data_IF_085965219692
#
_entry.id   IF_085965219692
#
_cell.length_a   1.000
_cell.length_b   1.000
_cell.length_c   1.000
_cell.angle_alpha   90.00
_cell.angle_beta   90.00
_cell.angle_gamma   90.00
#
_symmetry.space_group_name_H-M   'P 1'
#
loop_
_entity.id
_entity.type
_entity.pdbx_description
1 polymer ?
#
# COMPACT_ATOMS: atom_id res chain seq x y z
N UNK A 1 5.82 -19.75 -17.14
CA UNK A 1 4.37 -19.10 -16.07
C UNK A 1 3.57 -18.26 -17.33
N UNK A 2 2.02 -19.15 -16.98
CA UNK A 2 0.98 -18.46 -18.25
C UNK A 2 0.88 -16.87 -17.57
N UNK A 3 1.22 -15.74 -18.15
CA UNK A 3 0.37 -14.52 -17.36
C UNK A 3 -0.98 -14.30 -17.44
N UNK A 4 -1.70 -15.07 -18.05
CA UNK A 4 -3.21 -15.21 -18.08
C UNK A 4 -4.28 -15.60 -17.04
N UNK A 5 -3.20 -15.60 -15.47
CA UNK A 5 -4.16 -16.13 -14.72
C UNK A 5 -4.27 -15.20 -13.15
N UNK A 6 -3.06 -14.11 -13.13
CA UNK A 6 -3.34 -13.18 -11.79
C UNK A 6 -4.74 -12.65 -11.86
N UNK A 7 -5.23 -13.01 -10.66
CA UNK A 7 -5.85 -12.25 -10.19
C UNK A 7 -6.09 -11.30 -8.53
N UNK A 8 -6.82 -10.71 -8.60
CA UNK A 8 -6.83 -9.75 -7.23
C UNK A 8 -7.66 -9.94 -6.27
N UNK A 9 -7.32 -10.87 -4.95
CA UNK A 9 -8.73 -10.98 -3.94
C UNK A 9 -8.93 -10.62 -3.05
N UNK A 10 -9.43 -10.38 -1.74
CA UNK A 10 -9.46 -10.37 -0.29
C UNK A 10 -8.47 -11.60 0.23
N UNK A 11 -8.08 -11.22 1.39
CA UNK A 11 -7.13 -11.87 1.99
C UNK A 11 -7.79 -12.85 2.81
N UNK A 12 -7.68 -13.44 3.58
CA UNK A 12 -8.46 -14.41 4.53
C UNK A 12 -7.66 -14.77 6.08
N UNK A 13 -7.89 -15.40 6.86
CA UNK A 13 -7.54 -15.62 8.21
C UNK A 13 -6.31 -16.06 8.14
N UNK A 14 -6.75 -17.21 6.90
CA UNK A 14 -5.92 -18.59 6.80
C UNK A 14 -4.26 -18.11 6.11
N UNK A 15 -4.46 -16.44 5.38
CA UNK A 15 -2.95 -16.14 4.50
C UNK A 15 -1.77 -15.29 6.18
N UNK A 16 -2.75 -15.24 7.05
CA UNK A 16 -2.20 -14.29 8.29
C UNK A 16 -0.82 -14.67 8.45
N UNK A 17 -0.11 -15.73 8.62
CA UNK A 17 1.00 -16.34 8.05
C UNK A 17 2.08 -16.01 7.83
N UNK A 18 1.83 -16.34 6.62
CA UNK A 18 2.02 -15.62 5.48
C UNK A 18 2.56 -13.73 5.15
N UNK A 19 1.34 -13.05 5.32
CA UNK A 19 1.47 -11.77 5.50
C UNK A 19 2.21 -11.23 6.65
N UNK A 20 2.04 -11.86 7.63
CA UNK A 20 3.53 -11.78 9.01
C UNK A 20 4.67 -11.42 8.30
N UNK A 21 4.88 -12.87 7.39
CA UNK A 21 6.21 -13.01 7.11
C UNK A 21 6.65 -12.10 5.90
N UNK A 22 5.55 -11.48 5.07
CA UNK A 22 5.95 -10.50 4.31
C UNK A 22 6.24 -9.18 4.67
N UNK A 23 5.68 -8.91 5.90
CA UNK A 23 5.72 -7.67 6.32
C UNK A 23 7.04 -7.67 7.09
N UNK A 24 7.67 -8.93 7.72
CA UNK A 24 9.12 -9.16 8.32
C UNK A 24 9.91 -8.84 7.08
N UNK A 25 9.43 -9.46 6.49
CA UNK A 25 10.98 -9.38 4.71
C UNK A 25 10.73 -8.27 4.47
N UNK A 26 9.84 -7.09 4.19
CA UNK A 26 9.45 -5.70 3.92
C UNK A 26 10.46 -5.06 5.11
N UNK A 27 10.25 -5.00 5.92
CA UNK A 27 11.16 -4.33 6.92
C UNK A 27 12.57 -4.81 7.03
N UNK A 28 13.02 -5.70 7.30
CA UNK A 28 14.49 -6.43 6.83
C UNK A 28 14.80 -5.87 5.62
N UNK A 29 14.73 -5.94 4.42
CA UNK A 29 14.76 -5.03 3.18
C UNK A 29 14.82 -3.70 3.58
N UNK A 30 13.95 -2.91 4.13
CA UNK A 30 14.38 -1.49 4.65
C UNK A 30 15.60 -1.10 5.58
N UNK A 31 15.33 -2.37 6.16
CA UNK A 31 16.94 -1.87 6.81
C UNK A 31 18.16 -2.12 6.18
N UNK A 32 18.45 -2.86 5.86
CA UNK A 32 19.45 -3.50 5.21
C UNK A 32 19.99 -2.79 3.84
N UNK A 33 19.32 -1.83 3.24
CA UNK A 33 19.26 -0.64 2.14
C UNK A 33 19.31 0.38 3.02
N UNK A 34 19.48 0.67 4.22
CA UNK A 34 19.74 1.89 5.10
C UNK A 34 18.28 3.40 4.67
N UNK A 35 17.36 2.33 4.40
CA UNK A 35 15.62 3.05 4.21
C UNK A 35 15.08 3.18 5.34
N UNK A 36 14.22 4.27 5.65
CA UNK A 36 13.78 4.53 6.46
C UNK A 36 12.05 2.92 6.79
N UNK A 37 12.67 2.66 7.73
CA UNK A 37 11.91 1.35 8.24
C UNK A 37 10.56 1.14 8.68
N UNK A 38 9.76 0.19 8.73
CA UNK A 38 7.95 0.45 9.53
C UNK A 38 9.25 0.03 10.57
N UNK A 39 8.73 0.54 11.44
CA UNK A 39 8.79 -0.10 13.11
C UNK A 39 8.20 -1.33 13.78
N UNK A 40 7.48 -1.96 13.12
CA UNK A 40 6.58 -3.00 13.24
C UNK A 40 5.34 -2.83 11.99
N UNK A 41 4.10 -3.42 12.40
CA UNK A 41 3.06 -3.64 12.15
C UNK A 41 1.77 -3.76 13.07
N UNK A 42 1.00 -2.92 12.95
CA UNK A 42 -0.44 -3.48 14.19
C UNK A 42 -1.13 -4.65 13.80
N UNK A 43 -1.18 -5.87 14.25
CA UNK A 43 -1.79 -6.84 13.80
C UNK A 43 -3.58 -6.85 14.34
N UNK A 44 -3.95 -5.90 15.12
CA UNK A 44 -5.44 -6.03 15.22
C UNK A 44 -5.96 -5.10 14.07
N UNK A 45 -4.84 -4.28 13.36
CA UNK A 45 -5.66 -3.85 12.48
C UNK A 45 -5.49 -4.18 11.08
N UNK A 46 -4.53 -4.87 11.08
CA UNK A 46 -4.54 -5.74 10.07
C UNK A 46 -5.89 -6.95 10.25
N UNK A 47 -6.00 -7.09 11.46
CA UNK A 47 -7.27 -8.04 11.14
C UNK A 47 -8.75 -7.73 11.29
N UNK A 48 -8.77 -6.20 11.13
CA UNK A 48 -9.83 -5.15 10.87
C UNK A 48 -10.31 -5.19 9.17
N UNK A 49 -8.80 -5.11 8.81
CA UNK A 49 -8.73 -4.59 7.24
C UNK A 49 -9.63 -6.17 6.91
N UNK A 50 -8.71 -7.31 7.27
CA UNK A 50 -9.33 -8.89 6.61
C UNK A 50 -10.26 -8.37 6.93
N UNK A 51 -10.76 -8.47 8.04
CA UNK A 51 -12.84 -8.78 8.05
C UNK A 51 -13.62 -7.66 7.27
N UNK A 52 -12.76 -6.79 6.90
CA UNK A 52 -13.52 -5.63 6.66
C UNK A 52 -13.35 -5.75 4.88
N UNK A 53 -12.52 -6.46 4.55
CA UNK A 53 -12.48 -7.01 3.19
C UNK A 53 -11.46 -5.86 2.15
N UNK A 54 -10.49 -5.10 3.32
CA UNK A 54 -10.12 -3.90 2.92
C UNK A 54 -8.27 -4.36 2.42
N UNK A 55 -8.20 -5.55 2.90
CA UNK A 55 -6.77 -5.81 2.48
C UNK A 55 -6.79 -6.97 1.04
N UNK A 56 -5.76 -6.73 0.26
CA UNK A 56 -5.70 -7.97 -0.97
C UNK A 56 -4.64 -8.63 -0.95
N UNK A 57 -4.89 -9.11 -1.84
CA UNK A 57 -3.83 -10.11 -2.13
C UNK A 57 -3.89 -10.76 -4.07
N UNK A 58 -2.62 -10.78 -4.51
CA UNK A 58 -2.09 -10.61 -6.26
C UNK A 58 -1.98 -12.63 -6.16
N UNK A 59 -2.41 -13.35 -6.73
CA UNK A 59 -2.32 -14.74 -6.66
C UNK A 59 -2.29 -15.03 -8.40
N UNK A 60 -1.43 -16.29 -8.28
CA UNK A 60 -1.53 -17.15 -9.55
C UNK A 60 -1.33 -18.39 -9.34
N UNK A 61 -2.49 -18.93 -9.24
CA UNK A 61 -2.56 -20.52 -8.93
C UNK A 61 -2.40 -20.13 -7.52
N UNK A 62 -1.38 -21.34 -7.42
CA UNK A 62 -1.78 -21.53 -5.82
C UNK A 62 -0.42 -20.10 -4.91
N UNK A 63 0.52 -19.41 -6.21
CA UNK A 63 0.95 -19.09 -5.27
C UNK A 63 1.17 -16.91 -4.87
N UNK A 64 1.14 -16.34 -3.78
CA UNK A 64 0.91 -15.83 -3.37
C UNK A 64 1.87 -14.32 -3.76
N UNK A 65 1.63 -13.28 -5.05
CA UNK A 65 2.70 -12.53 -5.46
C UNK A 65 3.01 -11.53 -4.78
N UNK A 66 2.03 -10.98 -3.99
CA UNK A 66 1.78 -9.37 -3.21
C UNK A 66 0.71 -9.91 -2.26
N UNK A 67 0.99 -8.94 -1.62
CA UNK A 67 -0.12 -8.31 -0.68
C UNK A 67 -0.49 -6.79 -0.89
N UNK A 68 -1.40 -5.93 -0.36
CA UNK A 68 -1.38 -4.65 -0.16
C UNK A 68 -2.99 -4.64 0.40
N UNK A 69 -3.04 -3.23 0.91
CA UNK A 69 -4.72 -2.92 1.75
C UNK A 69 -4.40 -1.32 1.25
N UNK A 70 -6.01 -1.47 1.41
CA UNK A 70 -7.17 -0.25 0.81
C UNK A 70 -7.54 0.56 1.61
N UNK A 71 -7.82 1.78 2.11
CA UNK A 71 -8.84 2.68 2.45
C UNK A 71 -9.58 3.77 1.73
N UNK A 72 -10.84 4.25 2.29
CA UNK A 72 -11.38 5.52 1.41
C UNK A 72 -11.01 6.75 2.27
N UNK A 73 -10.29 6.81 3.48
CA UNK A 73 -10.32 7.62 4.07
C UNK A 73 -8.80 7.59 4.84
N UNK A 74 -8.16 9.06 4.71
CA UNK A 74 -7.02 8.84 5.60
C UNK A 74 -6.38 10.27 6.53
N UNK A 75 -7.13 10.87 6.68
CA UNK A 75 -7.23 11.86 7.56
C UNK A 75 -5.76 12.51 8.56
N UNK A 76 -5.34 11.21 8.98
CA UNK A 76 -4.00 11.57 9.63
C UNK A 76 -2.82 11.28 9.33
N UNK A 77 -2.92 11.15 7.66
CA UNK A 77 -1.79 11.39 7.01
C UNK A 77 -2.16 12.73 5.56
N UNK A 78 -3.94 12.21 4.61
CA UNK A 78 -3.83 13.74 4.34
C UNK A 78 -4.43 15.22 4.33
N UNK A 79 -4.86 14.74 5.93
CA UNK A 79 -5.31 15.88 6.60
C UNK A 79 -6.57 16.90 5.64
N UNK A 80 -6.87 18.08 5.50
CA UNK A 80 -7.90 18.75 4.70
C UNK A 80 -8.14 18.51 3.24
N UNK A 81 -7.20 17.70 2.67
CA UNK A 81 -7.02 16.98 1.56
C UNK A 81 -7.89 15.91 1.19
N UNK A 82 -8.33 15.34 2.13
CA UNK A 82 -8.90 14.00 2.17
C UNK A 82 -10.38 14.45 2.50
N UNK A 83 -11.24 14.42 1.23
CA UNK A 83 -12.53 15.16 0.52
C UNK A 83 -13.28 14.00 0.65
N UNK A 84 -12.94 12.29 0.88
CA UNK A 84 -13.77 11.56 0.31
C UNK A 84 -14.22 11.01 -1.22
N UNK A 85 -12.49 11.54 -1.58
CA UNK A 85 -12.87 11.17 -3.43
C UNK A 85 -11.95 10.55 -4.06
N UNK A 86 -11.22 9.60 -3.22
CA UNK A 86 -10.09 8.51 -3.27
C UNK A 86 -10.22 7.69 -2.77
N UNK A 87 -9.40 6.74 -3.50
CA UNK A 87 -8.95 5.34 -3.32
C UNK A 87 -7.11 5.64 -2.78
N UNK A 88 -7.53 5.20 -1.19
CA UNK A 88 -6.13 5.13 -0.50
C UNK A 88 -5.19 3.47 -0.71
N UNK A 89 -3.96 3.25 -1.28
CA UNK A 89 -3.53 2.33 -1.50
C UNK A 89 -2.07 2.22 0.33
N UNK A 90 -2.52 1.62 0.68
CA UNK A 90 -1.57 1.08 2.14
C UNK A 90 -0.41 -0.19 1.98
N UNK A 91 0.71 0.07 2.26
CA UNK A 91 1.43 -1.05 2.56
C UNK A 91 1.22 -2.43 1.78
N UNK A 92 2.08 -1.80 0.10
CA UNK A 92 2.23 -2.45 -0.95
C UNK A 92 3.68 -3.38 -0.70
N UNK A 93 3.48 -4.56 -0.43
CA UNK A 93 4.45 -5.51 -0.59
C UNK A 93 4.33 -6.92 -1.50
N UNK A 94 5.38 -6.70 -2.43
CA UNK A 94 5.68 -7.78 -3.34
C UNK A 94 6.45 -8.93 -2.43
N UNK A 95 6.09 -10.31 -2.98
CA UNK A 95 6.61 -11.44 -2.37
C UNK A 95 8.00 -11.15 -2.90
N UNK A 96 9.36 -11.25 -2.41
CA UNK A 96 10.87 -11.55 -2.48
C UNK A 96 10.86 -12.76 -3.62
N UNK A 97 10.10 -14.06 -3.47
CA UNK A 97 10.38 -14.98 -4.30
C UNK A 97 9.93 -14.82 -5.43
N UNK A 98 8.99 -13.50 -6.05
CA UNK A 98 8.54 -13.32 -7.11
C UNK A 98 8.65 -12.14 -7.95
N UNK A 99 10.14 -11.91 -7.49
CA UNK A 99 10.59 -10.15 -8.38
C UNK A 99 10.05 -10.23 -9.89
N UNK A 100 10.25 -9.16 -10.13
CA UNK A 100 10.30 -9.40 -11.39
C UNK A 100 9.03 -9.62 -12.53
N UNK A 101 8.03 -9.59 -11.71
CA UNK A 101 6.85 -9.69 -12.19
C UNK A 101 5.62 -8.38 -12.34
N UNK A 102 6.08 -7.68 -11.71
CA UNK A 102 5.67 -6.19 -12.15
C UNK A 102 4.07 -5.92 -11.48
N UNK A 103 4.36 -6.54 -9.80
CA UNK A 103 3.32 -6.43 -9.12
C UNK A 103 2.66 -5.00 -9.06
N UNK A 104 3.11 -3.92 -8.88
CA UNK A 104 2.72 -3.20 -8.35
C UNK A 104 2.25 -2.26 -9.72
N UNK A 105 2.29 -2.30 -10.71
CA UNK A 105 1.57 -2.43 -11.97
C UNK A 105 0.18 -2.90 -12.09
N UNK A 106 0.11 -4.12 -11.85
CA UNK A 106 -1.03 -5.05 -11.73
C UNK A 106 -1.96 -4.10 -10.56
N UNK A 107 -1.31 -3.75 -9.14
CA UNK A 107 -2.15 -3.09 -8.28
C UNK A 107 -2.89 -2.38 -8.66
N UNK A 108 -1.47 -1.67 -9.47
CA UNK A 108 -1.90 0.29 -10.09
C UNK A 108 -3.27 -0.12 -11.04
N UNK A 109 -3.07 -0.56 -11.90
CA UNK A 109 -4.35 -1.31 -12.79
C UNK A 109 -5.66 -1.59 -12.22
N UNK A 110 -5.97 -2.46 -11.51
CA UNK A 110 -6.70 -2.70 -10.46
C UNK A 110 -7.09 -1.66 -9.87
N UNK A 111 -6.40 -0.73 -9.09
CA UNK A 111 -6.96 0.13 -8.39
C UNK A 111 -7.67 1.39 -9.44
N UNK A 112 -7.16 1.30 -10.56
CA UNK A 112 -7.75 2.18 -11.22
C UNK A 112 -9.17 2.04 -11.87
N UNK A 113 -9.17 0.57 -12.20
CA UNK A 113 -10.69 0.22 -12.48
C UNK A 113 -11.38 -0.01 -11.17
N UNK A 114 -11.24 -0.60 -10.09
CA UNK A 114 -11.71 -0.36 -8.73
C UNK A 114 -12.74 1.26 -8.40
N UNK A 115 -11.60 2.45 -8.04
CA UNK A 115 -12.03 3.33 -7.77
C UNK A 115 -12.71 3.90 -8.89
N UNK A 116 -12.48 3.93 -10.16
CA UNK A 116 -13.43 4.43 -11.70
C UNK A 116 -15.19 3.25 -11.15
N UNK A 117 -15.31 2.28 -11.16
CA UNK A 117 -16.38 1.56 -10.67
C UNK A 117 -17.34 2.10 -9.36
N UNK A 118 -16.42 2.61 -8.54
CA UNK A 118 -16.87 3.47 -7.34
C UNK A 118 -16.77 4.75 -7.42
N UNK A 119 -16.29 5.35 -8.88
CA UNK A 119 -16.75 6.67 -8.88
C UNK A 119 -16.11 8.04 -8.23
N UNK A 120 -14.57 6.98 -8.02
CA UNK A 120 -13.63 8.04 -7.34
C UNK A 120 -12.94 8.64 -7.98
N UNK A 121 -12.44 9.62 -7.81
CA UNK A 121 -12.03 11.01 -8.88
C UNK A 121 -10.12 10.51 -8.44
N UNK A 122 -9.73 9.75 -7.28
CA UNK A 122 -8.50 9.58 -7.65
C UNK A 122 -7.83 8.89 -7.00
N UNK A 123 -6.47 7.82 -7.00
CA UNK A 123 -5.56 6.93 -6.57
C UNK A 123 -4.75 7.86 -5.91
N UNK A 124 -4.52 7.81 -4.10
CA UNK A 124 -3.69 8.20 -3.22
C UNK A 124 -2.55 7.17 -2.66
N UNK A 125 -1.34 7.66 -2.49
CA UNK A 125 -0.91 7.05 -1.63
C UNK A 125 -0.18 7.70 -0.79
N UNK A 126 1.28 7.47 0.42
CA UNK A 126 2.07 8.46 0.40
C UNK A 126 3.19 7.23 0.83
N UNK A 127 4.73 8.16 1.37
CA UNK A 127 6.13 7.22 1.04
C UNK A 127 6.83 8.10 2.04
N UNK A 128 7.83 7.50 2.39
CA UNK A 128 8.84 8.49 3.08
C UNK A 128 9.33 9.29 2.01
N UNK A 129 9.14 10.52 2.45
CA UNK A 129 10.38 11.80 1.86
C UNK A 129 11.48 11.50 1.66
N UNK A 130 12.02 10.73 2.66
CA UNK A 130 13.73 10.05 2.54
C UNK A 130 14.24 8.97 1.58
N UNK A 131 13.51 8.37 1.05
CA UNK A 131 13.26 7.78 -0.59
C UNK A 131 12.93 8.10 -1.63
N UNK A 132 13.69 9.39 -2.37
CA UNK A 132 13.52 9.70 -3.47
C UNK A 132 13.51 8.50 -4.39
N UNK A 133 14.00 7.32 -4.60
CA UNK A 133 14.22 6.15 -5.58
C UNK A 133 12.79 5.53 -5.37
N UNK A 134 11.86 5.34 -4.49
CA UNK A 134 10.78 4.77 -4.31
C UNK A 134 9.61 6.00 -4.81
N UNK A 135 9.97 7.25 -4.50
CA UNK A 135 8.98 8.14 -5.21
C UNK A 135 8.99 8.16 -6.68
N UNK A 136 10.39 8.55 -7.47
CA UNK A 136 10.78 8.25 -8.85
C UNK A 136 10.27 6.75 -9.27
N UNK A 137 10.26 5.73 -8.47
CA UNK A 137 9.47 4.82 -8.78
C UNK A 137 7.70 4.61 -9.47
N UNK A 138 7.63 5.52 -8.52
CA UNK A 138 5.54 5.66 -8.42
C UNK A 138 5.28 6.81 -9.29
N UNK A 139 6.30 7.84 -9.28
CA UNK A 139 6.30 8.47 -11.09
C UNK A 139 6.49 7.75 -12.35
N UNK A 140 7.28 7.04 -11.93
CA UNK A 140 6.88 5.95 -13.02
C UNK A 140 5.60 5.42 -13.64
N UNK A 141 4.66 5.15 -12.68
CA UNK A 141 3.72 4.61 -12.67
C UNK A 141 1.87 5.15 -13.08
N UNK A 142 2.92 6.67 -13.03
CA UNK A 142 1.91 7.78 -13.17
C UNK A 142 0.99 8.56 -12.09
N UNK A 143 1.72 8.63 -10.93
CA UNK A 143 1.65 8.76 -9.42
C UNK A 143 2.53 10.78 -10.03
N UNK A 144 1.75 11.69 -9.44
CA UNK A 144 2.43 12.91 -9.22
C UNK A 144 2.88 13.82 -7.81
N UNK A 145 3.69 14.34 -7.75
CA UNK A 145 3.86 14.58 -5.74
C UNK A 145 2.64 15.92 -5.60
N UNK A 146 2.04 15.90 -4.43
CA UNK A 146 0.82 16.72 -4.46
C UNK A 146 1.65 17.86 -3.26
N UNK A 147 1.98 17.29 -2.46
CA UNK A 147 2.59 17.67 -0.81
C UNK A 147 4.04 16.81 -0.09
N UNK A 148 4.48 17.62 0.94
CA UNK A 148 5.28 16.87 1.48
C UNK A 148 4.38 17.40 2.93
N UNK A 149 4.50 16.12 4.27
CA UNK A 149 4.03 16.91 5.14
C UNK A 149 4.45 15.55 6.42
N UNK A 150 4.51 16.04 7.55
CA UNK A 150 4.60 15.46 8.55
C UNK A 150 3.09 14.73 9.10
N UNK A 151 3.33 13.28 9.57
CA UNK A 151 1.81 12.99 10.04
C UNK A 151 1.63 13.29 11.43
N UNK A 152 0.38 13.25 11.55
CA UNK A 152 -0.17 13.74 12.96
C UNK A 152 0.24 12.74 13.98
N UNK A 153 0.68 13.35 15.00
CA UNK A 153 1.14 12.56 16.39
C UNK A 153 -0.44 11.77 17.12
N UNK A 154 -1.65 12.07 16.93
CA UNK A 154 -2.97 11.81 17.30
C UNK A 154 -3.28 10.43 17.37
N UNK A 155 -4.23 10.06 18.26
CA UNK A 155 -4.49 8.66 19.17
C UNK A 155 -5.07 7.77 17.68
N UNK A 156 -5.52 8.00 16.88
CA UNK A 156 -5.92 7.50 15.74
C UNK A 156 -5.37 7.03 14.48
N UNK A 157 -3.77 7.61 14.69
CA UNK A 157 -3.09 6.96 14.30
C UNK A 157 -2.16 5.91 14.40
N UNK A 158 -1.60 4.44 14.11
CA UNK A 158 -1.08 3.70 14.71
C UNK A 158 0.32 4.65 15.21
N UNK A 159 0.72 4.05 16.29
CA UNK A 159 2.02 4.73 16.78
C UNK A 159 3.31 4.28 15.54
N UNK A 160 3.42 3.46 15.26
CA UNK A 160 4.79 3.63 13.81
C UNK A 160 4.23 4.43 12.86
N UNK A 161 3.00 4.91 13.07
CA UNK A 161 2.43 5.70 11.30
C UNK A 161 2.91 7.74 11.96
N UNK A 162 3.03 7.74 13.24
CA UNK A 162 2.76 8.85 13.70
C UNK A 162 4.40 10.09 13.27
N UNK A 163 4.26 10.97 13.23
CA UNK A 163 5.51 12.38 13.27
C UNK A 163 6.52 11.66 11.81
N UNK A 164 6.08 11.19 11.45
CA UNK A 164 6.87 10.81 9.96
C UNK A 164 6.75 11.67 8.97
N UNK A 165 8.15 12.12 8.34
CA UNK A 165 7.62 12.49 6.90
C UNK A 165 7.51 11.95 5.93
N UNK A 166 6.23 12.85 5.36
CA UNK A 166 6.06 11.33 3.98
C UNK A 166 5.68 12.94 2.85
N UNK A 167 5.96 11.48 1.87
CA UNK A 167 5.92 12.22 0.27
C UNK A 167 3.97 12.63 -0.27
N UNK A 168 3.19 12.84 -0.60
CA UNK A 168 1.73 12.29 -0.57
C UNK A 168 2.04 12.50 -2.15
N UNK A 169 1.69 11.02 -2.42
CA UNK A 169 1.40 10.84 -4.08
C UNK A 169 0.23 10.68 -4.75
N UNK A 170 -0.32 11.22 -6.03
CA UNK A 170 -1.56 11.16 -6.02
C UNK A 170 -1.94 11.17 -7.91
N UNK A 171 -2.47 9.95 -8.22
CA UNK A 171 -3.23 10.03 -9.51
C UNK A 171 -4.75 10.44 -9.76
N UNK A 172 -5.18 11.06 -10.83
CA UNK A 172 -6.39 11.56 -11.15
C UNK A 172 -6.91 10.69 -11.69
N UNK A 173 -8.17 10.20 -12.32
CA UNK A 173 -8.48 9.13 -12.95
C UNK A 173 -9.83 10.23 -13.96
#
# INVERSE_FOLDING_TARGET
MDPLQTRIVNTTDADKPLIYWLFDQAISYQQKNGFPAWKGYDKDALQAEIANHLQYKIVNGPDILGVFSISYTDPGTWGERDTGNALFLHRTITNPNFKGQKVFEQIRDWAVRFAREKRLGYIRMDTWTDNPQLIAYYQGYGFRVVAQRTTSDAPDLPEQNRNLNVTLLEMPL
#
